data_IF_487315234178
#
_entry.id   IF_487315234178
#
_cell.length_a   1.000
_cell.length_b   1.000
_cell.length_c   1.000
_cell.angle_alpha   90.00
_cell.angle_beta   90.00
_cell.angle_gamma   90.00
#
_symmetry.space_group_name_H-M   'P 1'
#
loop_
_entity.id
_entity.type
_entity.pdbx_description
1 polymer ?
#
# COMPACT_ATOMS: atom_id res chain seq x y z
N UNK A 1 -5.91 -18.82 -14.44
CA UNK A 1 -5.24 -17.99 -14.45
C UNK A 1 -4.96 -17.35 -13.31
N UNK A 2 -4.20 -16.49 -12.56
CA UNK A 2 -4.42 -15.67 -12.13
C UNK A 2 -3.77 -14.50 -12.42
N UNK A 3 -4.53 -13.35 -13.19
CA UNK A 3 -4.21 -12.49 -13.82
C UNK A 3 -3.38 -11.34 -13.15
N UNK A 4 -1.67 -11.27 -13.80
CA UNK A 4 -0.99 -10.22 -12.73
C UNK A 4 -1.83 -9.60 -11.95
N UNK A 5 -2.02 -8.72 -11.21
CA UNK A 5 -2.48 -7.53 -10.76
C UNK A 5 -1.23 -6.83 -11.07
N UNK A 6 -1.73 -6.29 -11.84
CA UNK A 6 -0.38 -4.66 -12.21
C UNK A 6 -0.66 -4.10 -11.66
N UNK A 7 0.52 -3.31 -10.66
CA UNK A 7 0.46 -2.34 -10.21
C UNK A 7 -0.49 -0.94 -10.86
N UNK A 8 -1.32 -0.36 -10.38
CA UNK A 8 -1.50 1.14 -11.04
C UNK A 8 -0.58 2.52 -10.41
N UNK A 9 -0.15 2.59 -9.71
CA UNK A 9 0.83 3.49 -9.23
C UNK A 9 2.04 2.88 -8.06
N UNK A 10 3.29 3.21 -8.45
CA UNK A 10 4.07 2.80 -7.81
C UNK A 10 4.98 4.12 -7.43
N UNK A 11 5.12 4.19 -5.77
CA UNK A 11 5.94 5.54 -5.58
C UNK A 11 6.76 5.52 -4.17
N UNK A 12 7.25 6.07 -3.42
CA UNK A 12 8.09 5.99 -2.27
C UNK A 12 7.89 7.42 -1.73
N UNK A 13 7.35 7.57 -0.63
CA UNK A 13 7.17 8.99 0.21
C UNK A 13 7.94 8.59 1.82
N UNK A 14 8.96 9.52 2.45
CA UNK A 14 9.04 9.41 3.21
C UNK A 14 10.17 7.89 3.98
N UNK A 15 10.78 7.62 3.22
CA UNK A 15 11.63 6.00 3.04
C UNK A 15 10.55 4.72 2.88
N UNK A 16 8.88 4.73 2.44
CA UNK A 16 7.95 3.84 2.49
C UNK A 16 7.65 3.98 0.72
N UNK A 17 8.08 2.85 0.87
CA UNK A 17 7.89 2.16 -0.98
C UNK A 17 6.45 1.95 -0.92
N UNK A 18 5.42 2.36 -1.82
CA UNK A 18 4.08 2.01 -1.93
C UNK A 18 3.86 1.23 -3.41
N UNK A 19 3.13 0.15 -3.81
CA UNK A 19 2.61 -0.62 -4.82
C UNK A 19 0.95 -0.41 -4.29
N UNK A 20 0.67 0.38 -5.23
CA UNK A 20 -0.96 0.40 -5.73
C UNK A 20 -1.48 -0.55 -6.31
N UNK A 21 -2.56 -1.38 -6.67
CA UNK A 21 -3.46 -1.93 -7.10
C UNK A 21 -4.91 -1.63 -7.17
N UNK A 22 -5.44 -1.61 -8.16
CA UNK A 22 -6.66 -1.31 -8.68
C UNK A 22 -7.34 -3.07 -8.27
N UNK A 23 -8.07 -3.50 -7.23
CA UNK A 23 -8.91 -4.24 -7.95
C UNK A 23 -10.46 -3.64 -8.14
N UNK A 24 -11.64 -4.81 -8.61
CA UNK A 24 -12.82 -4.61 -9.52
C UNK A 24 -13.27 -3.13 -8.22
N UNK A 25 -13.54 -4.08 -6.82
CA UNK A 25 -14.20 -3.30 -5.96
C UNK A 25 -13.80 -2.12 -5.00
N UNK A 26 -12.34 -2.47 -5.30
CA UNK A 26 -11.20 -1.91 -3.63
C UNK A 26 -9.82 -1.59 -4.38
N UNK A 27 -9.45 -0.76 -3.63
CA UNK A 27 -7.77 -0.56 -4.11
C UNK A 27 -7.13 -1.22 -2.63
N UNK A 28 -5.98 -1.85 -3.19
CA UNK A 28 -4.92 -2.89 -2.21
C UNK A 28 -4.13 -2.13 -2.37
N UNK A 29 -3.12 -1.45 -1.61
CA UNK A 29 -2.31 -1.16 -1.28
C UNK A 29 -1.04 -2.10 -0.59
N UNK A 30 0.18 -2.31 -0.63
CA UNK A 30 1.24 -2.77 -0.56
C UNK A 30 2.83 -1.80 -0.43
N UNK A 31 2.81 -1.77 1.26
CA UNK A 31 3.44 -0.94 1.77
C UNK A 31 4.90 -1.73 2.45
N UNK A 32 6.16 -1.01 2.04
CA UNK A 32 7.57 -1.25 2.64
C UNK A 32 7.98 -0.41 3.54
N UNK A 33 8.88 -0.82 5.07
CA UNK A 33 9.70 0.12 4.71
C UNK A 33 11.07 -0.31 5.69
N UNK A 34 12.14 -0.59 4.99
CA UNK A 34 12.78 -1.60 5.40
C UNK A 34 12.65 -2.67 5.30
N UNK A 35 12.74 -3.88 6.58
CA UNK A 35 12.07 -5.22 6.53
C UNK A 35 10.78 -4.74 6.83
N UNK A 36 9.99 -4.20 6.94
CA UNK A 36 8.88 -4.07 7.54
C UNK A 36 8.04 -3.96 6.42
N UNK A 37 6.33 -4.47 6.53
CA UNK A 37 5.91 -4.55 4.93
C UNK A 37 4.30 -4.72 5.88
N UNK A 38 3.20 -4.11 4.97
CA UNK A 38 1.92 -3.73 5.93
C UNK A 38 1.11 -4.33 4.21
N UNK A 39 -0.01 -4.66 4.44
CA UNK A 39 -1.10 -4.79 3.24
C UNK A 39 -2.10 -4.01 3.71
N UNK A 40 -2.81 -2.86 3.35
CA UNK A 40 -4.21 -2.28 3.67
C UNK A 40 -5.16 -2.21 2.46
N UNK A 41 -6.39 -2.06 2.66
CA UNK A 41 -7.40 -1.87 1.47
C UNK A 41 -8.41 -0.57 1.89
N UNK A 42 -8.53 0.06 1.01
CA UNK A 42 -9.41 1.64 0.90
C UNK A 42 -9.91 1.40 -0.39
N UNK A 43 -11.15 2.42 -0.14
CA UNK A 43 -11.85 2.96 -1.29
C UNK A 43 -11.04 3.75 -2.56
N UNK A 44 -10.34 4.67 -2.33
CA UNK A 44 -9.46 5.15 -2.95
C UNK A 44 -7.95 4.65 -2.55
N UNK A 45 -6.58 5.49 -3.27
CA UNK A 45 -5.30 4.63 -3.49
C UNK A 45 -5.16 5.45 -2.26
N UNK A 46 -5.22 7.18 -2.07
CA UNK A 46 -5.18 7.77 -0.76
C UNK A 46 -5.20 7.09 0.50
N UNK A 47 -6.80 6.66 0.43
CA UNK A 47 -7.04 6.09 1.69
C UNK A 47 -6.09 4.83 2.40
N UNK A 48 -6.16 4.13 1.27
CA UNK A 48 -5.33 2.91 1.31
C UNK A 48 -3.70 2.92 1.63
N UNK A 49 -3.33 3.96 0.75
CA UNK A 49 -1.95 4.41 1.41
C UNK A 49 -1.93 4.91 3.02
N UNK A 50 -2.53 6.30 2.91
CA UNK A 50 -2.67 6.35 4.47
C UNK A 50 -2.66 5.51 5.40
N UNK A 51 -3.51 4.63 5.22
CA UNK A 51 -3.65 3.25 6.01
C UNK A 51 -2.61 2.74 6.68
N UNK A 52 -2.05 2.10 5.44
CA UNK A 52 -0.39 1.84 5.11
C UNK A 52 0.27 2.29 6.20
N UNK A 53 1.05 3.37 5.91
CA UNK A 53 1.58 4.61 6.28
C UNK A 53 1.27 4.53 7.84
N UNK A 54 0.34 5.12 8.42
CA UNK A 54 0.20 5.19 9.58
C UNK A 54 0.08 3.58 10.07
N UNK A 55 -0.07 2.29 9.80
CA UNK A 55 0.48 1.13 10.38
C UNK A 55 2.10 0.87 10.54
N UNK A 56 3.05 1.32 9.82
CA UNK A 56 3.97 1.15 9.55
C UNK A 56 4.61 1.85 10.32
N UNK A 57 4.26 3.20 10.20
CA UNK A 57 4.77 4.14 11.83
C UNK A 57 4.43 3.88 13.13
N UNK A 58 3.06 3.82 13.48
CA UNK A 58 2.65 3.57 15.01
C UNK A 58 3.51 2.44 15.70
N UNK A 59 4.41 1.20 14.79
CA UNK A 59 4.83 0.21 15.02
C UNK A 59 6.38 0.35 15.45
N UNK A 60 6.59 2.09 15.31
CA UNK A 60 8.23 2.12 15.53
C UNK A 60 8.21 2.95 17.38
N UNK A 61 6.81 3.34 17.90
CA UNK A 61 7.19 3.69 19.12
C UNK A 61 6.50 2.22 19.73
#
# INVERSE_FOLDING_TARGET
MKSPMTAVIVYEEDGIYFRVYNMRDRIKVYARMGKKTVIEHGSTPYEAAEKAKRRLMIQQL
#
